data_IF_996630106239
#
_entry.id   IF_996630106239
#
_cell.length_a   1.000
_cell.length_b   1.000
_cell.length_c   1.000
_cell.angle_alpha   90.00
_cell.angle_beta   90.00
_cell.angle_gamma   90.00
#
_symmetry.space_group_name_H-M   'P 1'
#
loop_
_entity.id
_entity.type
_entity.pdbx_description
1 polymer ?
#
# COMPACT_ATOMS: atom_id res chain seq x y z
N UNK A 1 3.14 -13.71 7.33
CA UNK A 1 3.24 -12.80 6.25
C UNK A 1 2.95 -14.16 4.71
N UNK A 2 1.65 -13.79 4.67
CA UNK A 2 1.19 -14.66 3.05
C UNK A 2 1.71 -14.05 1.97
N UNK A 3 1.80 -14.87 1.10
CA UNK A 3 2.16 -14.09 -0.48
C UNK A 3 1.43 -12.76 -1.19
N UNK A 4 0.34 -12.80 -0.72
CA UNK A 4 -0.46 -11.48 -0.96
C UNK A 4 -0.06 -10.10 -0.28
N UNK A 5 0.26 -10.65 0.72
CA UNK A 5 0.99 -9.13 1.91
C UNK A 5 2.60 -8.74 1.45
N UNK A 6 3.23 -10.40 1.32
CA UNK A 6 4.71 -9.93 0.89
C UNK A 6 4.71 -9.28 -0.83
N UNK A 7 3.78 -9.69 -1.64
CA UNK A 7 3.95 -8.57 -2.76
C UNK A 7 3.33 -7.47 -2.45
N UNK A 8 2.46 -7.22 -2.01
CA UNK A 8 1.79 -5.87 -1.88
C UNK A 8 2.95 -4.83 -0.76
N UNK A 9 3.28 -5.37 0.37
CA UNK A 9 4.55 -4.71 1.28
C UNK A 9 5.42 -4.29 0.56
N UNK A 10 5.81 -5.16 -0.71
CA UNK A 10 6.65 -4.94 -1.58
C UNK A 10 6.74 -3.93 -2.50
N UNK A 11 5.75 -3.91 -3.51
CA UNK A 11 5.17 -2.91 -4.15
C UNK A 11 4.95 -1.32 -3.48
N UNK A 12 4.68 -1.33 -2.76
CA UNK A 12 4.58 -0.20 -1.82
C UNK A 12 6.01 0.36 -1.48
N UNK A 13 7.03 -0.74 -0.87
CA UNK A 13 8.48 -0.53 -0.22
C UNK A 13 9.32 0.03 -1.75
N UNK A 14 8.90 -0.41 -2.95
CA UNK A 14 9.47 -0.23 -4.08
C UNK A 14 8.96 1.50 -4.38
N UNK A 15 7.50 1.63 -4.55
CA UNK A 15 7.21 2.82 -4.72
C UNK A 15 7.63 4.02 -3.94
N UNK A 16 7.81 3.75 -2.63
CA UNK A 16 8.09 4.90 -2.27
C UNK A 16 9.77 5.02 -1.95
N UNK A 17 10.41 4.27 -2.19
CA UNK A 17 12.25 4.21 -2.74
C UNK A 17 11.99 5.24 -3.91
N UNK A 18 11.42 4.98 -4.94
CA UNK A 18 11.00 5.55 -6.54
C UNK A 18 10.91 7.20 -6.08
N UNK A 19 9.70 7.43 -5.23
CA UNK A 19 9.08 8.56 -4.93
C UNK A 19 10.31 9.62 -4.47
N UNK A 20 11.07 9.17 -3.22
CA UNK A 20 12.53 9.68 -2.63
C UNK A 20 12.97 9.16 -1.52
N UNK A 21 14.17 9.01 -1.60
CA UNK A 21 15.33 8.23 -0.37
C UNK A 21 14.74 8.25 0.87
N UNK A 22 14.29 7.60 1.32
CA UNK A 22 14.06 7.90 3.22
C UNK A 22 12.22 7.84 3.41
N UNK A 23 11.64 8.07 2.03
CA UNK A 23 10.66 7.85 2.47
C UNK A 23 9.48 7.08 3.15
N UNK A 24 10.33 5.66 2.82
CA UNK A 24 9.86 4.39 3.60
C UNK A 24 10.40 4.71 4.45
N UNK A 25 11.38 4.79 5.22
CA UNK A 25 11.78 4.84 6.44
C UNK A 25 10.49 5.85 7.81
N UNK A 26 10.35 7.06 7.14
CA UNK A 26 9.53 8.01 7.41
C UNK A 26 8.21 7.45 7.76
N UNK A 27 7.57 6.75 6.90
CA UNK A 27 6.63 6.13 6.85
C UNK A 27 6.06 4.35 7.99
N UNK A 28 7.18 3.72 7.54
CA UNK A 28 7.54 2.96 8.98
C UNK A 28 7.58 3.13 10.12
N UNK A 29 8.02 4.62 10.44
CA UNK A 29 8.66 4.78 11.71
C UNK A 29 7.04 5.34 12.10
N UNK A 30 6.70 6.15 11.15
CA UNK A 30 5.28 6.69 11.84
C UNK A 30 4.00 5.40 11.52
N UNK A 31 4.36 4.14 11.38
CA UNK A 31 3.13 2.78 11.32
C UNK A 31 3.39 2.65 12.48
N UNK A 32 4.69 2.47 12.49
CA UNK A 32 5.39 1.59 14.05
C UNK A 32 4.84 2.48 15.63
N UNK A 33 4.77 3.75 15.46
CA UNK A 33 4.34 4.40 15.96
C UNK A 33 3.13 4.59 17.02
N UNK A 34 2.10 4.86 15.72
CA UNK A 34 0.76 4.75 15.96
C UNK A 34 -0.33 3.66 15.95
N UNK A 35 0.61 2.52 15.31
CA UNK A 35 -0.45 1.34 15.21
C UNK A 35 0.34 0.09 15.44
N UNK A 36 1.79 0.15 16.22
CA UNK A 36 2.59 -0.71 16.11
C UNK A 36 3.06 -1.86 14.78
N UNK A 37 2.31 -1.67 14.14
CA UNK A 37 2.72 -2.52 12.49
C UNK A 37 3.89 -1.57 11.68
N UNK A 38 3.89 -2.36 10.77
CA UNK A 38 4.38 -1.80 9.62
C UNK A 38 3.81 -2.03 7.92
N UNK A 39 4.06 -2.14 7.02
CA UNK A 39 3.64 -1.47 5.23
C UNK A 39 2.41 -2.80 5.29
N UNK A 40 2.60 -4.22 6.26
CA UNK A 40 2.05 -4.90 5.98
C UNK A 40 0.40 -4.52 6.25
N UNK A 41 0.17 -3.54 7.01
CA UNK A 41 -1.69 -2.63 7.42
C UNK A 41 -2.21 -2.55 5.57
N UNK A 42 -1.02 -2.29 4.86
CA UNK A 42 -2.00 -2.30 3.78
C UNK A 42 -2.37 -3.39 3.15
N UNK A 43 -1.95 -4.71 3.55
CA UNK A 43 -3.09 -5.57 2.88
C UNK A 43 -4.15 -6.32 4.07
N UNK A 44 -3.17 -6.11 5.34
CA UNK A 44 -4.56 -6.27 6.71
C UNK A 44 -6.11 -5.70 6.76
N UNK A 45 -5.78 -4.17 6.70
CA UNK A 45 -6.19 -2.91 6.91
C UNK A 45 -6.26 -2.13 5.82
N UNK A 46 -7.01 -1.93 4.54
CA UNK A 46 -6.31 -1.15 3.37
C UNK A 46 -6.50 0.42 4.22
N UNK A 47 -7.77 0.28 4.49
CA UNK A 47 -8.74 1.45 5.31
C UNK A 47 -7.84 2.27 6.24
N UNK A 48 -7.44 1.49 7.33
CA UNK A 48 -6.33 1.73 8.46
C UNK A 48 -4.89 2.57 7.72
N UNK A 49 -4.26 2.02 6.97
CA UNK A 49 -3.23 2.15 6.15
C UNK A 49 -3.29 3.90 5.45
N UNK A 50 -4.22 3.66 4.91
CA UNK A 50 -4.66 5.11 4.34
C UNK A 50 -4.86 6.24 5.20
N UNK A 51 -5.87 5.77 6.50
CA UNK A 51 -5.89 6.93 7.34
C UNK A 51 -4.50 7.12 7.99
N UNK A 52 -3.67 6.23 8.37
CA UNK A 52 -1.73 6.33 8.73
C UNK A 52 -1.46 7.90 7.89
N UNK A 53 -1.60 6.77 6.42
CA UNK A 53 -0.82 7.65 5.40
C UNK A 53 -1.20 9.23 5.54
N UNK A 54 -2.69 9.52 5.62
CA UNK A 54 -3.12 11.09 5.83
C UNK A 54 -3.23 11.67 7.13
N UNK A 55 -2.82 10.56 8.02
CA UNK A 55 -2.16 11.82 9.21
C UNK A 55 -1.30 12.27 9.27
N UNK A 56 -0.34 11.66 8.35
CA UNK A 56 0.93 11.70 8.32
C UNK A 56 1.64 12.68 7.25
N UNK A 57 0.75 12.62 5.72
CA UNK A 57 1.68 13.54 4.61
C UNK A 57 0.05 14.43 4.06
N UNK A 58 -1.39 14.56 4.78
CA UNK A 58 -2.55 14.76 4.37
C UNK A 58 -3.29 13.89 3.67
N UNK A 59 -4.62 14.25 3.24
CA UNK A 59 -5.46 13.87 2.44
C UNK A 59 -5.03 13.36 1.06
N UNK A 60 -4.30 14.87 0.21
CA UNK A 60 -4.18 15.06 -0.95
C UNK A 60 -2.88 14.15 -1.14
N UNK A 61 -1.78 13.79 -0.52
CA UNK A 61 -0.88 12.97 -0.31
C UNK A 61 -0.81 11.62 -0.40
N UNK A 62 -1.73 11.08 0.30
CA UNK A 62 -1.95 9.81 1.16
C UNK A 62 -3.06 9.69 -0.08
N UNK A 63 -4.21 10.05 -1.10
CA UNK A 63 -4.43 9.97 -2.63
C UNK A 63 -3.36 9.77 -3.49
N UNK A 64 -2.57 10.46 -3.41
CA UNK A 64 -1.53 10.49 -4.83
C UNK A 64 -0.59 9.38 -4.46
N UNK A 65 -0.64 8.90 -3.23
CA UNK A 65 0.59 7.76 -2.84
C UNK A 65 -0.37 6.26 -3.37
N UNK A 66 -1.34 6.58 -2.56
CA UNK A 66 -2.62 5.53 -3.48
C UNK A 66 -2.60 5.17 -4.80
N UNK A 67 -2.81 5.95 -5.91
CA UNK A 67 -2.60 6.28 -6.88
C UNK A 67 -1.45 5.56 -7.59
N UNK A 68 -0.25 5.91 -6.53
CA UNK A 68 1.26 5.31 -7.02
C UNK A 68 1.55 4.30 -7.07
N UNK A 69 1.01 3.73 -6.04
CA UNK A 69 0.89 2.32 -5.42
C UNK A 69 -0.01 1.54 -6.34
N UNK A 70 -1.12 1.59 -6.47
CA UNK A 70 -2.14 1.13 -8.08
C UNK A 70 -1.45 1.04 -9.11
N UNK A 71 -0.92 2.08 -9.71
CA UNK A 71 -0.61 1.97 -11.10
C UNK A 71 0.78 1.38 -11.45
N UNK A 72 1.81 0.88 -9.56
CA UNK A 72 2.42 -0.34 -9.86
C UNK A 72 2.20 -1.69 -9.76
N UNK A 73 1.26 -1.73 -9.17
CA UNK A 73 0.49 -3.15 -9.39
C UNK A 73 0.00 -3.25 -10.01
N UNK A 74 -0.96 -2.71 -11.27
CA UNK A 74 -1.66 -3.21 -12.32
C UNK A 74 -0.81 -3.58 -13.38
N UNK A 75 0.09 -3.08 -13.38
CA UNK A 75 1.43 -3.53 -14.45
C UNK A 75 1.96 -5.17 -14.17
N UNK A 76 1.69 -5.65 -13.13
CA UNK A 76 1.88 -6.83 -12.20
C UNK A 76 0.86 -7.95 -12.43
N UNK A 77 -0.41 -7.31 -11.79
CA UNK A 77 -1.35 -8.22 -11.65
C UNK A 77 -2.29 -8.15 -13.28
N UNK A 78 -1.63 -8.06 -13.97
CA UNK A 78 -2.84 -7.72 -15.46
C UNK A 78 -3.61 -7.25 -15.53
N UNK A 79 -4.59 -6.99 -16.61
CA UNK A 79 -5.74 -6.33 -17.05
C UNK A 79 -6.84 -6.69 -16.24
N UNK A 80 -7.40 -6.85 -15.21
CA UNK A 80 -8.97 -7.03 -14.99
C UNK A 80 -8.95 -5.74 -14.21
N UNK A 81 -10.12 -5.17 -14.64
CA UNK A 81 -10.98 -4.25 -13.76
C UNK A 81 -10.16 -2.67 -13.88
N UNK A 82 -11.00 -1.57 -13.64
CA UNK A 82 -10.57 -0.83 -13.26
C UNK A 82 -9.92 -0.40 -11.50
N UNK A 83 -9.56 -1.02 -11.36
CA UNK A 83 -8.67 -0.67 -9.56
C UNK A 83 -8.78 0.86 -9.75
N UNK A 84 -9.45 1.68 -8.77
CA UNK A 84 -9.29 2.72 -8.21
C UNK A 84 -9.21 3.44 -6.35
N UNK A 85 -8.94 2.08 -6.12
CA UNK A 85 -8.60 1.87 -4.58
C UNK A 85 -7.70 1.02 -4.20
N UNK A 86 -6.99 1.40 -2.49
CA UNK A 86 -6.18 0.15 -2.12
C UNK A 86 -6.75 -0.99 -1.61
N UNK A 87 -8.02 -1.03 -1.65
CA UNK A 87 -9.07 -1.80 -1.13
C UNK A 87 -9.60 -2.59 -2.10
N UNK A 88 -10.01 -2.23 -3.16
CA UNK A 88 -10.10 -3.11 -4.38
C UNK A 88 -9.10 -3.82 -4.77
N UNK A 89 -7.84 -3.05 -4.62
CA UNK A 89 -6.03 -4.20 -5.02
C UNK A 89 -5.69 -4.58 -4.23
N UNK A 90 -6.17 -4.99 -3.18
CA UNK A 90 -6.26 -6.15 -1.51
C UNK A 90 -7.43 -7.24 -2.12
N UNK A 91 -8.70 -6.64 -2.80
CA UNK A 91 -9.17 -7.87 -2.95
C UNK A 91 -9.13 -8.48 -4.25
N UNK A 92 -8.46 -8.02 -5.15
CA UNK A 92 -7.51 -8.82 -6.22
C UNK A 92 -6.21 -9.48 -5.78
N UNK A 93 -5.65 -9.15 -5.04
CA UNK A 93 -3.93 -9.88 -4.81
C UNK A 93 -5.04 -10.77 -3.96
N UNK A 94 -6.09 -10.86 -3.19
CA UNK A 94 -6.63 -12.20 -2.20
C UNK A 94 -7.10 -13.02 -3.34
N UNK A 95 -7.95 -12.48 -4.53
CA UNK A 95 -8.29 -13.37 -5.43
C UNK A 95 -7.27 -14.04 -6.18
N UNK A 96 -6.12 -13.57 -6.23
CA UNK A 96 -4.99 -14.21 -7.43
C UNK A 96 -4.26 -15.16 -6.49
N UNK A 97 -4.22 -14.83 -5.11
CA UNK A 97 -3.20 -15.86 -4.52
C UNK A 97 -4.05 -16.56 -3.22
N UNK A 98 -5.59 -16.69 -3.64
CA UNK A 98 -6.26 -17.89 -2.72
C UNK A 98 -6.66 -17.56 -1.32
N UNK A 99 -6.61 -16.35 -0.82
CA UNK A 99 -6.61 -15.92 0.80
C UNK A 99 -7.84 -14.72 1.00
#
# INVERSE_FOLDING_TARGET
MNKGEEILAKAISAALREVAPGLESVLEAHLRATLNKGLEVAYENPKEFKNAVSKLFGEYSARLLEMVIINKLKGRLGKEGEINSLEELVEQIRKIYGE
#
